data_IF_060811538421
#
_entry.id   IF_060811538421
#
_cell.length_a   1.000
_cell.length_b   1.000
_cell.length_c   1.000
_cell.angle_alpha   90.00
_cell.angle_beta   90.00
_cell.angle_gamma   90.00
#
_symmetry.space_group_name_H-M   'P 1'
#
loop_
_entity.id
_entity.type
_entity.pdbx_description
1 polymer ?
#
# COMPACT_ATOMS: atom_id res chain seq x y z
N UNK A 1 3.48 -15.14 -2.36
CA UNK A 1 2.22 -14.91 -3.15
C UNK A 1 2.21 -13.63 -4.25
N UNK A 2 1.56 -14.50 -5.19
CA UNK A 2 1.25 -12.86 -5.85
C UNK A 2 -0.11 -12.88 -6.21
N UNK A 3 -0.24 -10.90 -5.98
CA UNK A 3 -1.69 -10.82 -5.97
C UNK A 3 -1.75 -9.50 -6.90
N UNK A 4 -2.93 -9.06 -7.64
CA UNK A 4 -3.33 -8.49 -8.39
C UNK A 4 -4.41 -7.08 -7.97
N UNK A 5 -4.19 -5.74 -8.00
CA UNK A 5 -5.47 -5.42 -8.31
C UNK A 5 -6.35 -4.92 -9.07
N UNK A 6 -7.74 -5.54 -8.90
CA UNK A 6 -8.70 -5.39 -9.89
C UNK A 6 -8.88 -4.09 -10.51
N UNK A 7 -8.92 -2.91 -10.08
CA UNK A 7 -9.38 -1.59 -10.62
C UNK A 7 -8.48 -0.83 -10.93
N UNK A 8 -7.59 -0.92 -11.89
CA UNK A 8 -6.50 -0.47 -12.89
C UNK A 8 -5.49 0.41 -11.38
N UNK A 9 -5.18 1.52 -11.73
CA UNK A 9 -4.98 2.55 -10.51
C UNK A 9 -5.45 2.86 -9.35
N UNK A 10 -6.78 2.27 -9.04
CA UNK A 10 -7.81 3.17 -7.82
C UNK A 10 -7.17 1.74 -7.03
N UNK A 11 -6.12 2.00 -6.38
CA UNK A 11 -5.98 1.24 -5.17
C UNK A 11 -6.76 1.17 -4.30
N UNK A 12 -7.56 2.08 -3.97
CA UNK A 12 -8.49 2.69 -2.54
C UNK A 12 -10.07 2.05 -2.84
N UNK A 13 -10.00 1.49 -3.81
CA UNK A 13 -11.39 1.07 -4.27
C UNK A 13 -11.27 0.03 -5.30
N UNK A 14 -11.02 -1.51 -4.36
CA UNK A 14 -10.33 -2.18 -5.31
C UNK A 14 -10.10 -3.62 -4.64
N UNK A 15 -10.45 -4.88 -5.37
CA UNK A 15 -10.14 -6.00 -4.76
C UNK A 15 -8.85 -6.19 -5.23
N UNK A 16 -7.66 -7.62 -3.87
CA UNK A 16 -7.20 -7.62 -4.47
C UNK A 16 -7.05 -9.65 -4.59
N UNK A 17 -6.75 -9.72 -5.54
CA UNK A 17 -6.88 -11.13 -6.23
C UNK A 17 -5.84 -12.19 -6.24
N UNK A 18 -5.75 -13.19 -6.28
CA UNK A 18 -4.72 -13.75 -6.48
C UNK A 18 -4.16 -14.61 -7.46
N UNK A 19 -2.71 -14.42 -8.16
CA UNK A 19 -2.57 -14.34 -9.35
C UNK A 19 -2.75 -15.61 -9.82
N UNK A 20 -3.11 -16.85 -8.73
CA UNK A 20 -2.96 -18.29 -9.63
C UNK A 20 -4.47 -18.52 -9.97
N UNK A 21 -5.63 -18.37 -9.06
CA UNK A 21 -6.79 -18.62 -9.50
C UNK A 21 -7.91 -17.37 -9.57
N UNK A 22 -7.40 -16.22 -9.69
CA UNK A 22 -8.10 -15.44 -9.53
C UNK A 22 -9.28 -14.94 -8.26
N UNK A 23 -8.75 -15.63 -7.22
CA UNK A 23 -9.65 -16.08 -5.99
C UNK A 23 -9.48 -14.34 -5.27
N UNK A 24 -10.73 -14.20 -5.02
CA UNK A 24 -10.52 -12.68 -3.79
C UNK A 24 -9.81 -13.00 -2.65
N UNK A 25 -8.78 -12.27 -1.99
CA UNK A 25 -7.91 -12.37 -1.48
C UNK A 25 -8.21 -11.26 -0.74
N UNK A 26 -8.44 -9.91 -0.17
CA UNK A 26 -9.21 -8.79 0.08
C UNK A 26 -9.67 -7.82 -0.55
N UNK A 27 -10.34 -6.96 -0.30
CA UNK A 27 -11.63 -5.89 -0.75
C UNK A 27 -10.57 -4.96 0.21
N UNK A 28 -10.24 -3.99 -0.32
CA UNK A 28 -10.06 -2.77 -0.42
C UNK A 28 -10.62 -1.54 -0.34
N UNK A 29 -11.59 -0.95 0.61
CA UNK A 29 -12.84 0.37 0.48
C UNK A 29 -12.15 1.40 1.23
N UNK A 30 -12.43 2.65 0.60
CA UNK A 30 -12.01 4.09 0.90
C UNK A 30 -13.65 5.19 1.12
N UNK A 31 -13.31 5.49 2.67
CA UNK A 31 -14.55 6.22 2.73
C UNK A 31 -13.96 7.41 2.52
N UNK A 32 -14.78 8.63 2.05
CA UNK A 32 -14.05 9.57 1.60
C UNK A 32 -15.51 10.41 2.30
N UNK A 33 -15.08 12.14 3.10
CA UNK A 33 -16.10 12.90 3.50
C UNK A 33 -15.15 14.44 3.36
N UNK A 34 -15.86 15.61 3.47
CA UNK A 34 -15.82 16.50 2.83
C UNK A 34 -14.46 17.24 3.06
N UNK A 35 -13.56 16.43 3.68
CA UNK A 35 -11.93 17.17 3.74
C UNK A 35 -11.37 15.55 2.79
N UNK A 36 -11.73 15.43 2.01
CA UNK A 36 -11.05 14.05 1.11
C UNK A 36 -11.01 13.00 1.87
N UNK A 37 -10.07 12.05 1.83
CA UNK A 37 -10.09 10.48 2.44
C UNK A 37 -9.84 10.49 3.37
N UNK A 38 -11.09 9.67 4.25
CA UNK A 38 -10.74 9.61 5.44
C UNK A 38 -10.80 8.23 6.24
N UNK A 39 -10.77 7.28 6.08
CA UNK A 39 -10.61 5.75 6.20
C UNK A 39 -10.17 4.87 4.81
N UNK A 40 -9.26 4.17 4.67
CA UNK A 40 -9.20 3.18 3.94
C UNK A 40 -9.18 1.40 4.82
N UNK A 41 -10.07 0.75 4.09
CA UNK A 41 -9.98 -0.64 5.19
C UNK A 41 -9.19 -1.69 4.14
N UNK A 42 -9.02 -2.36 4.67
CA UNK A 42 -8.77 -3.68 4.15
C UNK A 42 -9.49 -5.06 4.45
N UNK A 43 -10.38 -5.84 4.28
CA UNK A 43 -11.30 -6.48 4.34
C UNK A 43 -10.71 -7.86 4.31
N UNK A 44 -10.62 -9.31 4.68
CA UNK A 44 -10.23 -10.06 4.57
C UNK A 44 -11.52 -11.40 3.90
N UNK A 45 -11.27 -11.67 2.90
CA UNK A 45 -12.98 -12.55 1.66
C UNK A 45 -12.53 -13.62 1.87
N UNK A 46 -11.63 -14.35 2.58
CA UNK A 46 -11.58 -15.87 3.01
C UNK A 46 -11.20 -15.71 4.61
N UNK A 47 -12.00 -15.52 5.39
CA UNK A 47 -11.73 -15.39 6.86
C UNK A 47 -11.67 -16.79 7.65
N UNK A 48 -10.84 -17.43 8.67
CA UNK A 48 -11.26 -18.66 9.53
C UNK A 48 -12.33 -18.24 10.46
N UNK A 49 -13.71 -18.75 10.07
CA UNK A 49 -14.83 -18.58 10.94
C UNK A 49 -16.07 -18.45 10.43
N UNK A 50 -17.14 -17.90 11.23
CA UNK A 50 -18.20 -17.74 10.76
C UNK A 50 -18.78 -16.42 9.96
N UNK A 51 -17.23 -15.61 10.59
CA UNK A 51 -17.66 -13.87 9.76
C UNK A 51 -16.71 -13.82 8.81
N UNK A 52 -17.68 -13.88 7.52
CA UNK A 52 -17.38 -13.36 6.44
C UNK A 52 -16.74 -11.85 6.42
N UNK A 53 -16.05 -11.78 5.75
CA UNK A 53 -16.03 -10.29 5.69
C UNK A 53 -15.56 -9.32 7.41
N UNK A 54 -14.04 -10.04 7.93
CA UNK A 54 -13.31 -8.90 8.87
C UNK A 54 -12.53 -8.23 8.55
N UNK A 55 -12.55 -7.43 9.35
CA UNK A 55 -11.77 -5.82 9.14
C UNK A 55 -9.98 -6.41 9.31
N UNK A 56 -9.40 -6.37 8.46
CA UNK A 56 -7.88 -6.94 9.04
C UNK A 56 -6.66 -5.87 9.05
N UNK A 57 -7.33 -5.03 8.20
CA UNK A 57 -6.57 -3.49 8.46
C UNK A 57 -6.71 -2.18 8.06
N UNK A 58 -6.60 -1.34 8.62
CA UNK A 58 -6.45 -0.02 8.27
C UNK A 58 -6.21 1.05 8.35
N UNK A 59 -6.44 2.04 7.16
CA UNK A 59 -5.18 3.58 6.88
C UNK A 59 -6.41 4.68 7.32
N UNK A 60 -5.99 5.13 8.53
CA UNK A 60 -6.92 6.57 9.40
C UNK A 60 -5.87 8.02 8.44
N UNK A 61 -7.07 7.90 7.57
CA UNK A 61 -5.86 9.17 6.68
C UNK A 61 -5.51 10.49 7.43
N UNK A 62 -7.01 10.93 8.35
CA UNK A 62 -6.74 11.85 9.12
C UNK A 62 -5.91 11.91 10.44
N UNK A 63 -6.31 10.58 11.02
CA UNK A 63 -5.47 10.39 12.43
C UNK A 63 -4.02 10.00 12.21
N UNK A 64 -3.50 10.26 10.78
CA UNK A 64 -2.39 9.45 10.51
C UNK A 64 -1.60 8.00 11.35
N UNK A 65 -2.75 7.02 11.34
CA UNK A 65 -2.63 5.97 11.92
C UNK A 65 -2.82 4.96 11.51
N UNK A 66 -2.56 3.34 11.26
CA UNK A 66 -2.46 2.32 10.95
C UNK A 66 -2.87 1.54 11.76
N UNK A 67 -3.92 0.82 11.09
CA UNK A 67 -4.41 -0.84 12.65
C UNK A 67 -4.13 -2.16 11.91
N UNK A 68 -3.29 -3.14 12.29
CA UNK A 68 -3.34 -3.96 11.92
C UNK A 68 -3.78 -5.49 12.97
N UNK A 69 -4.88 -5.98 12.61
CA UNK A 69 -4.93 -7.18 13.56
C UNK A 69 -5.45 -6.41 14.97
N UNK A 70 -6.55 -5.47 14.76
CA UNK A 70 -7.42 -4.63 15.70
C UNK A 70 -6.38 -3.68 16.43
N UNK A 71 -5.18 -3.90 16.76
CA UNK A 71 -4.27 -2.97 17.20
C UNK A 71 -3.76 -1.81 16.62
N UNK A 72 -4.32 -0.11 17.21
CA UNK A 72 -3.54 1.02 16.64
C UNK A 72 -2.63 1.14 16.75
N UNK A 73 -1.63 2.09 15.57
CA UNK A 73 -0.60 2.80 15.87
C UNK A 73 -0.30 4.47 15.35
N UNK A 74 0.33 4.81 15.47
CA UNK A 74 0.69 6.27 14.92
C UNK A 74 1.21 5.88 13.50
N UNK A 75 1.13 6.86 12.65
CA UNK A 75 2.23 6.83 11.52
C UNK A 75 3.58 6.53 11.89
N UNK A 76 3.66 8.22 12.72
CA UNK A 76 5.15 8.35 13.09
C UNK A 76 5.92 7.08 13.97
N UNK A 77 5.06 6.47 14.88
CA UNK A 77 5.27 5.32 15.06
C UNK A 77 5.65 3.98 14.40
N UNK A 78 5.63 3.97 14.02
CA UNK A 78 5.39 2.37 12.50
C UNK A 78 6.13 2.96 10.91
N UNK A 79 6.55 4.36 10.75
CA UNK A 79 7.64 5.11 9.69
C UNK A 79 8.16 5.92 10.22
N UNK A 80 10.05 5.52 9.96
CA UNK A 80 10.57 6.69 10.31
C UNK A 80 11.00 7.19 8.47
N UNK A 81 11.99 8.12 8.79
CA UNK A 81 12.68 8.68 7.26
C UNK A 81 13.89 9.06 7.81
N UNK A 82 14.81 8.50 7.01
CA UNK A 82 16.22 9.02 7.16
C UNK A 82 16.70 9.73 5.71
N UNK A 83 17.47 10.16 5.55
CA UNK A 83 18.38 10.74 4.75
C UNK A 83 17.96 12.48 4.68
N UNK A 84 18.53 12.98 3.44
CA UNK A 84 18.20 14.23 2.95
C UNK A 84 16.98 14.73 2.37
N UNK A 85 17.25 15.59 2.29
CA UNK A 85 15.78 16.39 1.44
C UNK A 85 15.33 15.75 -0.30
N UNK A 86 16.75 15.60 -0.72
CA UNK A 86 16.78 14.71 -1.88
C UNK A 86 16.74 13.20 -2.07
N UNK A 87 16.93 12.58 -0.76
CA UNK A 87 17.45 11.37 -0.94
C UNK A 87 16.79 10.94 0.41
N UNK A 88 15.26 10.90 0.20
CA UNK A 88 14.56 10.09 1.55
C UNK A 88 14.02 8.58 1.69
N UNK A 89 14.74 7.89 2.57
CA UNK A 89 14.66 6.76 2.71
C UNK A 89 13.61 6.58 3.37
N UNK A 90 12.89 5.41 3.55
CA UNK A 90 11.70 5.02 4.10
C UNK A 90 11.52 3.76 4.92
N UNK A 91 11.48 3.92 6.43
CA UNK A 91 11.39 2.48 6.88
C UNK A 91 10.35 2.35 7.41
N UNK A 92 9.62 1.45 7.76
CA UNK A 92 8.66 1.00 8.02
C UNK A 92 8.87 -0.60 8.84
N UNK A 93 8.46 -0.15 10.17
CA UNK A 93 8.17 -1.36 11.68
C UNK A 93 6.85 -1.60 11.96
N UNK A 94 6.28 -2.47 11.66
CA UNK A 94 5.39 -2.39 12.55
C UNK A 94 5.34 -2.56 14.21
N UNK A 95 6.05 -3.68 15.05
CA UNK A 95 6.74 -3.08 16.05
C UNK A 95 8.01 -3.81 16.54
N UNK A 96 8.44 -3.40 17.47
CA UNK A 96 9.72 -3.73 17.67
C UNK A 96 10.28 -5.39 18.05
N UNK A 97 9.29 -6.38 17.93
CA UNK A 97 9.03 -7.64 17.59
C UNK A 97 9.44 -7.80 15.98
N UNK A 98 8.71 -6.99 15.33
CA UNK A 98 8.82 -7.19 13.73
C UNK A 98 10.08 -6.41 13.54
N UNK A 99 10.35 -7.06 11.73
CA UNK A 99 11.32 -6.78 10.69
C UNK A 99 11.15 -5.08 10.50
N UNK A 100 11.86 -4.26 10.67
CA UNK A 100 11.77 -3.19 9.49
C UNK A 100 12.18 -3.56 8.27
N UNK A 101 11.31 -3.20 7.53
CA UNK A 101 11.46 -2.75 5.90
C UNK A 101 11.99 -1.45 5.51
N UNK A 102 12.89 -1.37 4.46
CA UNK A 102 13.02 -0.44 3.64
C UNK A 102 12.37 -0.03 2.95
N UNK A 103 11.87 0.77 2.56
CA UNK A 103 10.71 1.09 1.24
C UNK A 103 11.81 2.16 0.57
N UNK A 104 11.63 2.00 -1.07
CA UNK A 104 11.97 2.62 -2.39
C UNK A 104 11.22 2.18 -3.29
N UNK A 105 11.19 3.44 -4.16
CA UNK A 105 10.15 3.55 -5.83
C UNK A 105 11.41 3.51 -6.68
N UNK A 106 11.27 3.08 -7.57
CA UNK A 106 12.13 3.36 -8.70
C UNK A 106 11.53 2.14 -10.01
N UNK A 107 11.66 2.80 -11.15
CA UNK A 107 11.38 2.52 -12.69
C UNK A 107 9.59 1.80 -12.25
N UNK A 108 8.23 2.28 -11.97
CA UNK A 108 6.99 1.68 -10.94
C UNK A 108 7.07 0.85 -10.54
N UNK A 109 8.10 0.51 -9.60
CA UNK A 109 7.98 -0.78 -8.70
C UNK A 109 8.33 -0.25 -7.76
N UNK A 110 7.19 -0.45 -5.87
CA UNK A 110 7.75 -0.14 -5.04
C UNK A 110 8.47 -1.72 -4.10
N UNK A 111 9.54 -1.39 -3.83
CA UNK A 111 10.58 -2.57 -3.02
C UNK A 111 10.43 -2.31 -1.62
N UNK A 112 9.83 -3.18 -1.00
CA UNK A 112 10.42 -3.51 0.82
C UNK A 112 11.36 -4.40 0.67
N UNK A 113 12.46 -3.52 0.93
CA UNK A 113 13.83 -4.41 1.71
C UNK A 113 14.23 -5.01 3.18
N UNK A 114 15.12 -5.76 2.98
CA UNK A 114 15.57 -6.11 4.56
C UNK A 114 16.93 -6.06 4.80
N UNK A 115 17.73 -5.98 5.39
CA UNK A 115 19.32 -6.10 5.40
C UNK A 115 19.87 -5.13 4.67
N UNK A 116 19.40 -3.79 4.67
CA UNK A 116 20.18 -2.93 3.75
C UNK A 116 19.90 -2.94 2.44
N UNK A 117 18.55 -3.40 2.01
CA UNK A 117 18.61 -3.58 0.28
C UNK A 117 18.96 -5.14 0.03
N UNK A 118 19.86 -5.75 1.00
CA UNK A 118 20.23 -7.38 0.69
C UNK A 118 19.15 -8.26 0.26
N UNK A 119 18.29 -8.13 0.91
CA UNK A 119 16.65 -9.08 0.80
C UNK A 119 15.48 -8.38 1.16
N UNK A 120 14.95 -8.90 -0.80
CA UNK A 120 13.45 -8.93 -0.79
C UNK A 120 12.48 -9.37 -0.55
N UNK A 121 11.67 -8.58 0.48
CA UNK A 121 10.72 -8.91 1.53
C UNK A 121 9.16 -9.20 0.61
N UNK A 122 8.94 -7.33 -0.23
CA UNK A 122 7.66 -7.65 -1.28
C UNK A 122 8.29 -6.87 -2.37
N UNK A 123 7.45 -6.72 -3.18
CA UNK A 123 7.63 -5.88 -4.53
C UNK A 123 6.22 -5.85 -4.67
N UNK A 124 5.74 -4.24 -5.24
CA UNK A 124 4.53 -3.84 -5.65
C UNK A 124 4.79 -2.94 -6.89
N UNK A 125 4.46 -3.95 -7.57
CA UNK A 125 4.57 -2.70 -9.65
C UNK A 125 3.24 -2.19 -9.78
N UNK A 126 3.66 -1.10 -9.92
CA UNK A 126 2.41 -0.27 -10.37
C UNK A 126 2.44 0.52 -11.60
N UNK A 127 2.31 0.06 -12.77
CA UNK A 127 2.21 0.46 -13.98
C UNK A 127 1.25 1.65 -14.17
N UNK A 128 2.17 2.68 -13.69
CA UNK A 128 0.94 4.24 -13.42
C UNK A 128 1.34 4.86 -14.69
N UNK A 129 0.59 5.34 -15.81
CA UNK A 129 0.36 5.84 -16.95
C UNK A 129 -0.30 6.67 -16.97
N UNK A 130 -0.52 8.16 -16.91
CA UNK A 130 -1.79 8.96 -16.60
C UNK A 130 -2.31 9.57 -18.11
N UNK A 131 -2.07 9.21 -18.89
CA UNK A 131 -1.52 9.63 -20.63
C UNK A 131 -1.61 8.80 -21.80
N UNK A 132 -1.75 7.09 -21.69
CA UNK A 132 -1.97 6.28 -22.23
C UNK A 132 -3.24 6.00 -22.33
N UNK A 133 -3.49 6.08 -23.64
CA UNK A 133 -5.37 5.09 -24.00
C UNK A 133 -4.99 3.52 -24.08
N UNK A 134 -4.13 3.00 -23.85
CA UNK A 134 -4.27 1.66 -23.49
C UNK A 134 -4.39 0.67 -21.95
N UNK A 135 -5.02 -0.17 -22.39
CA UNK A 135 -5.29 -1.35 -21.08
C UNK A 135 -3.75 -0.77 -19.93
N UNK A 136 -4.08 -0.14 -19.12
CA UNK A 136 -3.09 0.03 -18.23
C UNK A 136 -3.25 -1.88 -17.29
N UNK A 137 -2.04 -1.91 -17.55
CA UNK A 137 -1.95 -3.69 -16.46
C UNK A 137 -1.87 -3.58 -14.82
N UNK A 138 -2.09 -4.24 -14.70
CA UNK A 138 -2.75 -4.34 -13.44
C UNK A 138 -1.78 -4.16 -12.01
N UNK A 139 -2.20 -2.76 -10.63
CA UNK A 139 -1.44 -3.32 -10.27
C UNK A 139 -0.89 -4.42 -9.61
N UNK A 140 0.38 -5.02 -9.19
CA UNK A 140 0.70 -6.80 -8.83
C UNK A 140 1.73 -6.36 -7.77
N UNK A 141 1.09 -7.11 -6.46
CA UNK A 141 1.78 -7.26 -4.95
C UNK A 141 2.36 -8.70 -5.14
N UNK A 142 3.75 -8.99 -4.79
CA UNK A 142 4.28 -9.66 -4.62
C UNK A 142 5.72 -9.76 -3.26
N UNK A 143 4.78 -11.08 -2.42
CA UNK A 143 5.45 -11.41 -1.24
C UNK A 143 6.23 -12.37 -1.19
N UNK A 144 7.20 -11.86 -0.30
CA UNK A 144 7.98 -13.76 -0.20
C UNK A 144 7.38 -14.18 1.30
N UNK A 145 7.31 -16.17 1.56
CA UNK A 145 6.62 -16.64 2.35
C UNK A 145 7.18 -16.30 3.66
N UNK A 146 8.27 -15.42 3.52
CA UNK A 146 8.46 -15.40 5.35
C UNK A 146 7.99 -13.85 5.80
N UNK A 147 7.88 -12.88 4.61
CA UNK A 147 6.98 -11.93 4.72
C UNK A 147 5.59 -12.13 4.96
N UNK A 148 4.95 -12.93 4.22
CA UNK A 148 3.29 -13.35 4.29
C UNK A 148 3.45 -13.35 5.48
N UNK A 149 3.73 -14.96 6.23
CA UNK A 149 3.31 -14.93 7.21
C UNK A 149 3.55 -14.10 8.17
N UNK A 150 4.68 -13.27 8.24
CA UNK A 150 5.03 -12.33 9.57
C UNK A 150 3.94 -11.04 9.33
N UNK A 151 3.87 -10.37 8.46
CA UNK A 151 3.68 -9.27 8.46
C UNK A 151 2.87 -9.07 6.84
N UNK A 152 2.27 -9.26 6.30
CA UNK A 152 1.19 -9.68 4.81
C UNK A 152 0.43 -8.92 4.64
N UNK A 153 -0.39 -7.74 6.15
CA UNK A 153 -1.16 -7.11 6.21
C UNK A 153 -0.71 -5.74 6.16
N UNK A 154 0.12 -5.84 7.15
CA UNK A 154 0.54 -4.44 7.10
C UNK A 154 1.68 -4.15 5.89
N UNK A 155 2.29 -4.61 5.29
CA UNK A 155 3.08 -4.65 3.84
C UNK A 155 1.63 -4.27 2.99
N UNK A 156 0.74 -5.02 2.72
CA UNK A 156 -0.31 -4.32 1.82
C UNK A 156 -0.77 -3.17 2.35
N UNK A 157 -0.83 -2.45 3.59
CA UNK A 157 -1.24 -1.18 3.81
C UNK A 157 -0.29 -0.14 3.43
N UNK A 158 0.91 -0.34 3.76
CA UNK A 158 2.22 -0.05 3.54
C UNK A 158 2.36 0.13 1.98
N UNK A 159 2.26 -0.74 0.97
CA UNK A 159 2.21 -0.16 -0.39
C UNK A 159 0.94 0.73 -0.53
N UNK A 160 -0.28 0.14 -0.12
CA UNK A 160 -1.22 1.27 -0.66
C UNK A 160 -1.43 2.46 -0.14
N UNK A 161 -0.68 2.69 0.91
CA UNK A 161 -0.25 3.94 1.68
C UNK A 161 0.47 4.94 1.18
N UNK A 162 1.97 4.08 0.40
CA UNK A 162 2.71 4.89 0.21
C UNK A 162 2.57 5.12 -1.62
N UNK A 163 2.08 4.51 -2.17
CA UNK A 163 1.77 4.79 -3.61
C UNK A 163 0.72 5.77 -3.89
N UNK A 164 -0.63 5.43 -2.97
CA UNK A 164 -1.73 6.46 -2.98
C UNK A 164 -1.03 7.79 -2.84
N UNK A 165 -0.07 7.91 -1.86
CA UNK A 165 0.73 9.29 -1.31
C UNK A 165 1.68 9.69 -2.47
N UNK A 166 2.07 8.96 -3.38
CA UNK A 166 3.00 9.46 -4.40
C UNK A 166 2.03 9.82 -5.61
N UNK A 167 0.89 9.16 -6.03
CA UNK A 167 -0.16 9.73 -6.86
C UNK A 167 -0.79 10.87 -6.42
N UNK A 168 -1.12 11.03 -5.41
CA UNK A 168 -1.38 12.32 -4.83
C UNK A 168 -0.45 13.50 -5.08
N UNK A 169 0.58 13.24 -4.76
CA UNK A 169 1.59 14.16 -5.34
C UNK A 169 2.42 14.65 -6.64
N UNK A 170 1.92 13.56 -7.62
CA UNK A 170 1.58 13.69 -8.92
C UNK A 170 1.06 14.31 -9.29
N UNK A 171 -0.41 14.20 -9.02
CA UNK A 171 -1.71 14.65 -9.58
C UNK A 171 -1.74 16.17 -9.06
N UNK A 172 -1.01 16.66 -7.86
CA UNK A 172 -1.01 18.31 -7.19
C UNK A 172 0.02 18.71 -8.04
N UNK A 173 1.18 18.04 -8.55
CA UNK A 173 2.43 18.94 -9.11
C UNK A 173 1.99 19.17 -10.80
N UNK A 174 0.74 18.41 -11.15
CA UNK A 174 0.13 18.64 -12.63
C UNK A 174 -0.79 19.44 -12.44
N UNK A 175 -1.69 19.70 -11.76
CA UNK A 175 -2.36 21.13 -11.28
C UNK A 175 -2.08 22.26 -11.38
N UNK A 176 -0.35 22.49 -11.11
CA UNK A 176 -0.61 23.55 -10.61
C UNK A 176 0.53 24.06 -11.83
N UNK A 177 0.72 23.61 -12.99
CA UNK A 177 1.66 23.82 -14.49
C UNK A 177 0.57 24.57 -15.40
N UNK A 178 -0.79 24.78 -14.87
CA UNK A 178 -2.18 25.64 -15.90
C UNK A 178 -2.68 26.65 -14.90
N UNK A 179 -1.77 27.74 -14.89
CA UNK A 179 -2.45 29.06 -14.56
C UNK A 179 -1.40 30.32 -14.84
N UNK A 180 -1.37 30.35 -16.26
CA UNK A 180 -0.97 31.46 -16.22
C UNK A 180 -2.16 31.84 -17.93
N UNK A 181 -2.80 32.46 -17.04
CA UNK A 181 -3.82 33.53 -17.87
C UNK A 181 -3.93 34.80 -17.23
#
# INVERSE_FOLDING_TARGET
MEAFFDNKTNLVNARICAGLDKAIMYTVETKFEFQGRFRTVLRDENPVGENSNMVVGVINWRDKSMEVGGKRRKLDEVRRTKGSLFNKQRFWKWSSRRKEYELSYTHEEWKATLEDGKVIAGRFCVPFRPHLFHKSEPPVVNLTSTALIEDEVFLLLVFIYEEVKRQDKTNTSVSGGNGSW
#
